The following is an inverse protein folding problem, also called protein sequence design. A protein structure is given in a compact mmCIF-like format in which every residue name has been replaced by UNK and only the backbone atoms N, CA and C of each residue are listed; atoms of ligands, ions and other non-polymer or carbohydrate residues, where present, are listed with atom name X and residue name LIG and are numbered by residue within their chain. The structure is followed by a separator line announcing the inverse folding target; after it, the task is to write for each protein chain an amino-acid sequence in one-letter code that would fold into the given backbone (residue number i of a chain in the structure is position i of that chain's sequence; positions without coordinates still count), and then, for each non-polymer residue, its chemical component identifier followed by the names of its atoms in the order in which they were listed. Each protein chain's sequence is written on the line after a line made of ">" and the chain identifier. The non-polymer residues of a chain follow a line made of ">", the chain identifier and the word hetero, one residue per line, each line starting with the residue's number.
data_IF_485198272497
#
_entry.id   IF_485198272497
#
_cell.length_a   1.000
_cell.length_b   1.000
_cell.length_c   1.000
_cell.angle_alpha   90.00
_cell.angle_beta   90.00
_cell.angle_gamma   90.00
#
_symmetry.space_group_name_H-M   'P 1'
#
loop_
_entity.id
_entity.type
_entity.pdbx_description
1 polymer ?
#
# COMPACT_ATOMS: atom_id res chain seq x y z
N UNK A 1 10.10 10.63 -30.95
CA UNK A 1 10.06 10.58 -29.82
C UNK A 1 9.97 11.78 -28.76
N UNK A 2 9.50 13.09 -29.13
CA UNK A 2 9.65 13.96 -28.55
C UNK A 2 7.73 14.92 -28.94
N UNK A 3 7.16 14.12 -29.28
CA UNK A 3 5.55 13.91 -29.82
C UNK A 3 4.72 13.21 -29.79
N UNK A 4 5.34 12.03 -28.93
CA UNK A 4 4.19 11.07 -28.31
C UNK A 4 3.96 10.79 -27.37
N UNK A 5 2.95 11.77 -26.82
CA UNK A 5 1.92 12.06 -25.36
C UNK A 5 2.34 10.70 -24.66
N UNK A 6 1.81 9.82 -25.49
CA UNK A 6 0.73 8.53 -24.81
C UNK A 6 1.97 7.72 -24.07
N UNK A 7 3.23 7.52 -24.13
CA UNK A 7 4.33 6.82 -23.36
C UNK A 7 4.54 7.98 -21.51
N UNK A 8 4.49 9.04 -22.25
CA UNK A 8 4.59 9.48 -21.07
C UNK A 8 3.45 10.27 -20.25
N UNK A 9 2.10 9.71 -20.81
CA UNK A 9 1.03 9.65 -20.25
C UNK A 9 0.62 8.80 -18.98
N UNK A 10 1.33 7.74 -19.40
CA UNK A 10 1.42 6.37 -19.04
C UNK A 10 2.04 6.31 -17.76
N UNK A 11 3.46 6.90 -18.20
CA UNK A 11 4.48 6.79 -17.08
C UNK A 11 4.33 7.74 -15.51
N UNK A 12 3.74 9.09 -16.39
CA UNK A 12 2.92 10.10 -15.24
C UNK A 12 1.87 9.43 -14.44
N UNK A 13 1.03 8.61 -15.24
CA UNK A 13 -0.10 8.00 -14.27
C UNK A 13 0.36 6.83 -13.62
N UNK A 14 1.30 6.20 -13.64
CA UNK A 14 1.65 5.29 -12.79
C UNK A 14 2.53 5.63 -11.39
N UNK A 15 3.35 6.99 -12.29
CA UNK A 15 3.72 7.44 -11.07
C UNK A 15 2.85 7.93 -10.03
N UNK A 16 1.74 9.17 -10.79
CA UNK A 16 0.86 9.52 -9.67
C UNK A 16 0.08 8.37 -8.89
N UNK A 17 -0.24 7.37 -9.40
CA UNK A 17 -1.09 6.30 -9.23
C UNK A 17 -0.18 5.51 -7.71
N UNK A 18 0.73 5.49 -8.01
CA UNK A 18 2.01 4.80 -6.81
C UNK A 18 2.18 6.21 -5.48
N UNK A 19 2.31 7.63 -6.46
CA UNK A 19 2.61 8.39 -4.56
C UNK A 19 1.54 8.62 -4.17
N UNK A 20 0.00 8.71 -4.51
CA UNK A 20 -0.96 8.87 -3.94
C UNK A 20 -1.39 7.84 -3.42
N UNK A 21 -1.24 6.15 -3.69
CA UNK A 21 -1.86 4.99 -3.08
C UNK A 21 -0.47 4.57 -1.88
N UNK A 22 0.64 4.76 -2.41
CA UNK A 22 1.56 4.29 -1.26
C UNK A 22 1.66 5.26 -0.04
N UNK A 23 1.73 6.96 -0.52
CA UNK A 23 2.09 7.95 -0.15
C UNK A 23 0.95 8.02 1.03
N UNK A 24 -0.23 8.39 0.38
CA UNK A 24 -1.83 8.37 1.30
C UNK A 24 -1.66 6.92 2.65
N UNK A 25 -1.34 6.05 2.01
CA UNK A 25 -1.17 4.48 3.02
C UNK A 25 -0.22 4.76 4.25
N UNK A 26 1.02 5.72 3.28
CA UNK A 26 1.84 5.54 4.34
C UNK A 26 1.72 6.98 5.43
N UNK A 27 0.73 8.14 5.33
CA UNK A 27 0.41 9.27 5.85
C UNK A 27 -0.86 9.08 6.62
N UNK A 28 -1.57 8.03 6.18
CA UNK A 28 -2.88 8.40 6.98
C UNK A 28 -3.46 6.63 7.67
N UNK A 29 -1.99 5.81 7.25
CA UNK A 29 -2.27 4.22 7.52
C UNK A 29 -1.35 4.14 8.75
N UNK A 30 0.21 4.30 7.99
CA UNK A 30 1.37 3.61 8.89
C UNK A 30 1.84 4.91 9.50
N UNK A 31 1.81 5.48 9.23
CA UNK A 31 3.01 7.18 10.13
C UNK A 31 1.87 6.72 11.93
N UNK A 32 0.39 7.32 11.68
CA UNK A 32 -0.16 7.25 12.96
C UNK A 32 -0.10 5.63 14.09
N UNK A 33 0.06 4.80 13.39
CA UNK A 33 0.21 3.32 14.04
C UNK A 33 1.42 3.33 14.05
N UNK A 34 2.63 3.69 13.40
CA UNK A 34 3.89 3.98 14.09
C UNK A 34 4.10 4.49 15.54
N UNK A 35 3.38 6.06 15.50
CA UNK A 35 3.35 7.08 16.22
C UNK A 35 2.78 6.80 17.82
N UNK A 36 2.16 5.58 17.37
CA UNK A 36 0.98 4.95 18.55
C UNK A 36 1.67 3.50 19.17
N UNK A 37 2.54 3.21 18.40
CA UNK A 37 3.01 1.83 18.58
C UNK A 37 2.90 1.28 19.76
N UNK A 38 3.48 1.78 21.11
CA UNK A 38 3.30 1.71 22.39
C UNK A 38 2.28 1.39 23.27
N UNK A 39 1.19 2.62 22.66
CA UNK A 39 -0.32 1.96 22.87
C UNK A 39 -1.06 0.87 22.20
N UNK A 40 -0.50 0.72 21.19
CA UNK A 40 -1.71 -0.43 20.15
C UNK A 40 -0.80 -1.56 20.41
N UNK A 41 0.12 -1.65 20.68
CA UNK A 41 0.81 -2.75 21.16
C UNK A 41 0.64 -4.11 21.66
N UNK A 42 -0.67 -3.81 22.58
CA UNK A 42 -1.31 -4.53 23.40
C UNK A 42 -2.93 -5.39 22.97
N UNK A 43 -3.44 -3.91 22.18
CA UNK A 43 -5.26 -3.66 22.71
C UNK A 43 -5.18 -3.62 20.79
N UNK A 44 -3.74 -3.83 20.12
CA UNK A 44 -4.18 -3.68 18.02
C UNK A 44 -5.30 -5.18 17.77
N UNK A 45 -6.02 -5.29 16.83
CA UNK A 45 -7.08 -5.59 16.24
C UNK A 45 -6.33 -7.22 15.41
N UNK A 46 -6.31 -8.03 16.01
CA UNK A 46 -5.64 -9.29 15.74
C UNK A 46 -6.81 -10.54 14.93
N UNK A 47 -7.15 -10.17 13.58
CA UNK A 47 -8.21 -11.39 12.50
C UNK A 47 -7.51 -12.18 12.34
N UNK A 48 -6.27 -12.41 12.63
CA UNK A 48 -5.52 -13.73 12.13
C UNK A 48 -5.34 -14.52 13.24
N UNK A 49 -5.54 -14.02 14.99
CA UNK A 49 -5.33 -14.81 16.02
C UNK A 49 -3.49 -15.22 16.32
N UNK A 50 -2.61 -14.09 15.16
CA UNK A 50 -1.26 -14.35 15.47
C UNK A 50 -0.79 -13.67 17.07
N UNK A 51 -1.67 -12.88 17.46
CA UNK A 51 -1.48 -11.83 18.52
C UNK A 51 -1.30 -10.49 17.76
N UNK A 52 -1.99 -9.52 19.08
CA UNK A 52 -1.78 -8.50 19.08
C UNK A 52 -0.81 -7.59 18.39
N UNK A 53 0.30 -7.81 19.01
CA UNK A 53 1.94 -7.55 19.12
C UNK A 53 2.32 -7.70 17.88
N UNK A 54 2.09 -9.24 17.28
CA UNK A 54 2.46 -9.50 15.62
C UNK A 54 1.62 -8.98 14.43
N UNK A 55 0.42 -8.95 14.89
CA UNK A 55 -0.37 -8.43 13.88
C UNK A 55 -0.01 -6.73 13.63
N UNK A 56 0.24 -6.27 14.41
CA UNK A 56 1.05 -4.82 14.55
C UNK A 56 1.98 -4.51 13.65
N UNK A 57 2.88 -5.59 14.17
CA UNK A 57 4.21 -5.43 13.19
C UNK A 57 3.90 -5.52 11.94
N UNK A 58 3.27 -6.86 11.21
CA UNK A 58 3.13 -7.09 10.12
C UNK A 58 2.54 -5.87 9.29
N UNK A 59 1.38 -5.35 9.49
CA UNK A 59 0.74 -3.80 9.09
C UNK A 59 1.50 -3.04 9.19
N UNK A 60 2.45 -2.63 10.57
CA UNK A 60 3.79 -1.67 10.18
C UNK A 60 4.67 -1.74 9.15
N UNK A 61 4.86 -3.05 8.44
CA UNK A 61 5.81 -3.24 7.84
C UNK A 61 5.13 -3.02 6.24
N UNK A 62 3.94 -3.42 5.87
CA UNK A 62 3.11 -3.52 5.16
C UNK A 62 2.81 -2.07 4.39
N UNK A 63 2.38 -1.11 6.08
CA UNK A 63 1.92 0.19 5.59
C UNK A 63 3.01 1.26 5.43
N UNK A 64 4.30 1.16 6.48
CA UNK A 64 5.19 2.41 6.20
C UNK A 64 6.43 1.78 4.97
N UNK A 65 6.91 0.56 5.52
CA UNK A 65 8.17 -0.12 4.69
C UNK A 65 7.50 -0.45 3.04
N UNK A 66 6.35 -0.93 3.03
CA UNK A 66 5.94 -1.44 1.89
C UNK A 66 5.40 0.22 1.16
N UNK A 67 4.91 0.74 2.15
CA UNK A 67 3.77 2.28 1.06
C UNK A 67 5.21 2.74 1.18
N UNK A 68 6.17 3.02 1.40
CA UNK A 68 7.54 4.11 1.35
C UNK A 68 8.37 3.50 0.05
N UNK A 69 8.40 1.79 -0.41
CA UNK A 69 8.99 1.00 -1.12
C UNK A 69 8.07 1.60 -2.65
N UNK A 70 6.90 1.38 -2.59
CA UNK A 70 5.98 1.69 -3.82
C UNK A 70 6.09 3.04 -4.07
N UNK A 71 6.04 4.13 -3.09
CA UNK A 71 6.30 5.61 -3.41
C UNK A 71 7.33 5.72 -4.08
N UNK A 72 8.27 5.24 -3.82
CA UNK A 72 9.64 4.90 -4.04
C UNK A 72 10.02 4.60 -5.58
N UNK A 73 9.15 3.44 -5.94
CA UNK A 73 8.83 2.34 -7.14
C UNK A 73 10.03 1.51 -6.88
N UNK A 74 10.65 1.07 -5.58
CA UNK A 74 11.59 0.36 -5.79
C UNK A 74 10.69 -1.21 -5.73
N UNK A 75 11.45 -2.17 -6.21
CA UNK A 75 10.84 -3.57 -6.11
C UNK A 75 9.26 -3.81 -6.24
N UNK A 76 8.11 -2.60 -7.34
CA UNK A 76 6.88 -2.49 -7.41
C UNK A 76 6.40 -3.47 -7.30
N UNK A 77 6.12 -4.86 -7.54
CA UNK A 77 5.33 -5.70 -7.67
C UNK A 77 5.55 -6.38 -6.21
N UNK A 78 6.80 -6.41 -5.87
CA UNK A 78 6.79 -7.44 -4.36
C UNK A 78 6.23 -6.41 -3.44
N UNK A 79 6.49 -5.16 -3.66
CA UNK A 79 6.46 -4.35 -2.39
C UNK A 79 4.47 -4.05 -2.47
N UNK A 80 4.07 -4.25 -3.43
CA UNK A 80 2.69 -4.05 -3.05
C UNK A 80 1.75 -5.02 -2.62
N UNK A 81 2.12 -6.78 -3.16
CA UNK A 81 1.90 -7.62 -2.17
C UNK A 81 1.19 -7.65 -0.89
N UNK A 82 2.20 -7.14 0.72
CA UNK A 82 1.49 -6.89 1.43
C UNK A 82 0.70 -5.84 1.96
N UNK A 83 0.75 -4.86 1.10
CA UNK A 83 -0.40 -3.54 1.12
C UNK A 83 -1.98 -4.50 1.04
N UNK A 84 -1.57 -5.25 -0.23
CA UNK A 84 -2.87 -5.96 -0.87
C UNK A 84 -3.52 -6.76 0.38
N UNK A 85 -2.44 -7.69 0.98
CA UNK A 85 -3.23 -8.49 1.79
C UNK A 85 -3.76 -7.70 3.14
N UNK A 86 -2.97 -7.07 3.57
CA UNK A 86 -3.13 -5.79 4.26
C UNK A 86 -4.74 -5.36 4.21
N UNK A 87 -4.75 -4.96 3.18
CA UNK A 87 -6.34 -4.23 2.62
C UNK A 87 -7.63 -5.35 2.70
N UNK A 88 -7.09 -6.52 2.41
CA UNK A 88 -8.54 -7.11 2.17
C UNK A 88 -8.39 -7.93 3.60
N UNK A 89 -7.93 -8.02 4.40
CA UNK A 89 -7.59 -8.16 5.70
C UNK A 89 -8.80 -7.38 6.27
N UNK A 90 -8.32 -6.14 6.28
CA UNK A 90 -9.09 -4.93 6.72
C UNK A 90 -10.43 -5.11 6.21
N UNK A 91 -10.60 -5.28 4.72
CA UNK A 91 -11.98 -5.46 4.53
C UNK A 91 -12.62 -6.32 4.52
N UNK A 92 -12.62 -7.37 4.49
CA UNK A 92 -13.15 -8.71 4.61
C UNK A 92 -13.30 -9.51 5.82
N UNK A 93 -12.21 -9.57 6.32
CA UNK A 93 -11.80 -10.12 7.99
C UNK A 93 -12.58 -9.33 9.10
N UNK A 94 -12.04 -7.98 8.88
CA UNK A 94 -11.99 -6.97 9.70
C UNK A 94 -13.61 -6.07 9.83
N UNK A 95 -13.66 -5.85 8.60
CA UNK A 95 -15.55 -5.36 8.26
C UNK A 95 -16.11 -5.86 7.51
N UNK A 96 -15.84 -7.07 7.86
CA UNK A 96 -16.83 -7.92 7.02
C UNK A 96 -18.43 -7.91 7.03
N UNK A 97 -18.52 -7.63 8.10
CA UNK A 97 -20.51 -7.29 8.67
C UNK A 97 -20.64 -6.19 8.81
N UNK A 98 -19.44 -5.30 8.49
CA UNK A 98 -20.11 -4.07 8.33
C UNK A 98 -20.95 -3.29 6.84
N UNK A 99 -21.73 -2.67 6.56
CA UNK A 99 -22.41 -1.65 5.42
C UNK A 99 -20.60 -1.49 4.82
N UNK A 100 -21.43 -1.50 3.71
CA UNK A 100 -20.29 -1.39 2.26
C UNK A 100 -19.92 -0.09 2.79
N UNK A 101 -19.88 0.77 2.87
CA UNK A 101 -19.74 2.09 2.60
C UNK A 101 -18.42 2.08 4.35
N UNK A 102 -18.26 1.57 5.00
CA UNK A 102 -16.98 1.17 5.62
C UNK A 102 -15.96 0.77 5.00
N UNK A 103 -16.55 -0.47 4.00
CA UNK A 103 -15.52 -1.12 3.33
C UNK A 103 -14.95 -0.84 2.38
N UNK A 104 -15.58 0.61 2.08
CA UNK A 104 -15.54 0.66 0.49
C UNK A 104 -13.85 1.07 0.52
N UNK A 105 -13.32 2.10 1.42
CA UNK A 105 -11.85 3.10 1.27
C UNK A 105 -10.93 1.31 1.08
N UNK A 106 -10.94 0.65 2.33
CA UNK A 106 -10.15 -0.55 2.15
C UNK A 106 -10.02 -0.89 0.81
N UNK A 107 -11.29 -1.24 0.17
CA UNK A 107 -11.41 -1.81 -1.19
C UNK A 107 -11.13 -1.09 -2.18
N UNK A 108 -11.43 0.26 -2.18
CA UNK A 108 -9.99 1.23 -2.84
C UNK A 108 -9.10 1.77 -3.01
N UNK A 109 -8.47 1.75 -1.88
CA UNK A 109 -7.11 0.88 -1.52
C UNK A 109 -6.28 -0.36 -2.39
N UNK A 110 -6.91 -1.23 -1.96
CA UNK A 110 -6.83 -3.01 -2.47
C UNK A 110 -6.57 -2.75 -4.02
N UNK A 111 -7.59 -2.41 -4.23
CA UNK A 111 -7.79 -2.07 -6.39
C UNK A 111 -6.80 -0.89 -6.73
N UNK A 112 -5.99 -0.21 -5.88
CA UNK A 112 -5.03 0.85 -6.24
C UNK A 112 -4.10 0.47 -6.45
N UNK A 113 -3.45 -0.44 -5.21
CA UNK A 113 -2.37 -1.25 -5.26
C UNK A 113 -2.17 -2.28 -6.18
N UNK A 114 -3.92 -3.00 -6.28
CA UNK A 114 -3.66 -4.47 -7.82
C UNK A 114 -3.12 -3.86 -9.29
N UNK A 115 -3.77 -2.32 -9.04
CA UNK A 115 -3.51 -1.46 -10.00
C UNK A 115 -1.90 -0.94 -10.52
N UNK A 116 -1.48 -0.82 -9.07
CA UNK A 116 0.06 -0.55 -9.46
C UNK A 116 0.65 -1.94 -9.68
N UNK A 117 0.24 -3.11 -9.08
CA UNK A 117 1.13 -4.62 -9.43
C UNK A 117 0.56 -4.61 -10.61
N UNK A 118 -0.01 -4.33 -11.32
CA UNK A 118 -0.53 -4.93 -12.76
C UNK A 118 0.26 -3.73 -13.40
N UNK A 119 0.15 -3.02 -13.42
CA UNK A 119 0.98 -1.68 -14.18
C UNK A 119 2.49 -1.63 -14.28
N UNK A 120 3.36 -1.49 -12.59
CA UNK A 120 4.51 -1.88 -12.71
C UNK A 120 4.99 -1.07 -12.16
N UNK A 121 6.29 -0.61 -11.96
CA UNK A 121 7.12 0.44 -11.58
C UNK A 121 7.11 1.86 -12.63
N UNK A 122 6.66 1.82 -13.77
CA UNK A 122 6.94 3.02 -14.88
C UNK A 122 8.22 3.73 -15.39
N UNK A 123 8.36 4.56 -15.79
CA UNK A 123 10.02 4.97 -16.00
C UNK A 123 10.19 6.04 -14.35
N UNK A 124 9.36 6.59 -14.03
CA UNK A 124 9.86 7.18 -13.22
C UNK A 124 10.06 6.43 -11.62
N UNK A 125 10.68 5.03 -12.15
CA UNK A 125 11.01 4.24 -10.80
C UNK A 125 12.31 4.56 -10.37
N UNK A 126 12.76 4.80 -9.40
CA UNK A 126 13.90 4.36 -8.86
C UNK A 126 14.86 3.15 -9.21
N UNK A 127 13.94 1.97 -9.23
CA UNK A 127 14.23 0.31 -9.70
C UNK A 127 14.95 0.94 -10.54
N UNK A 128 14.81 1.67 -11.48
CA UNK A 128 15.78 2.06 -12.78
C UNK A 128 16.65 2.09 -12.77
N UNK A 129 17.54 2.73 -11.38
CA UNK A 129 18.11 3.75 -11.72
C UNK A 129 19.66 1.93 -11.08
N UNK A 130 19.19 1.18 -10.09
CA UNK A 130 19.83 0.49 -9.58
C UNK A 130 20.01 -0.85 -10.99
N UNK A 131 19.38 -0.96 -11.42
CA UNK A 131 19.00 -2.35 -11.97
C UNK A 131 19.28 -2.09 -13.65
N UNK A 132 20.67 -1.65 -13.95
CA UNK A 132 20.88 -1.04 -15.57
C UNK A 132 22.57 -1.71 -15.08
#
# INVERSE_FOLDING_TARGET
>A
MLLNSEEISNDLGTLALRVTAGGTLLMQHGLPKLMAFGNLSGTFSDPLGVGHFISLILILVAEVVCGTLVTLGLWTRISTIPPIIAMAVATFMQHGDEPFKNQELGFLYMMAFLAVFLLGSGRFSLDRLNFR
#
